data_IF_811116992485
#
_entry.id   IF_811116992485
#
_cell.length_a   1.000
_cell.length_b   1.000
_cell.length_c   1.000
_cell.angle_alpha   90.00
_cell.angle_beta   90.00
_cell.angle_gamma   90.00
#
_symmetry.space_group_name_H-M   'P 1'
#
loop_
_entity.id
_entity.type
_entity.pdbx_description
1 polymer ?
#
# COMPACT_ATOMS: atom_id res chain seq x y z
N UNK A 1 -7.05 -27.80 -34.63
CA UNK A 1 -8.79 -27.29 -34.06
C UNK A 1 -8.20 -26.06 -33.70
N UNK A 2 -8.93 -25.15 -34.91
CA UNK A 2 -8.56 -23.18 -35.48
C UNK A 2 -8.35 -22.62 -34.45
N UNK A 3 -7.45 -21.72 -33.92
CA UNK A 3 -7.71 -20.55 -32.57
C UNK A 3 -8.33 -19.36 -33.03
N UNK A 4 -8.63 -19.76 -34.73
CA UNK A 4 -8.27 -17.89 -35.38
C UNK A 4 -10.32 -17.55 -35.12
N UNK A 5 -11.05 -18.04 -34.11
CA UNK A 5 -12.26 -17.81 -33.82
C UNK A 5 -12.26 -16.37 -32.98
N UNK A 6 -12.33 -15.49 -33.41
CA UNK A 6 -12.15 -13.73 -32.76
C UNK A 6 -13.04 -14.08 -31.55
N UNK A 7 -14.56 -14.64 -31.72
CA UNK A 7 -15.55 -14.56 -30.62
C UNK A 7 -15.04 -15.56 -29.51
N UNK A 8 -14.58 -16.77 -29.66
CA UNK A 8 -13.51 -17.78 -28.55
C UNK A 8 -12.12 -16.58 -27.76
N UNK A 9 -11.61 -15.99 -28.27
CA UNK A 9 -10.60 -14.90 -27.81
C UNK A 9 -11.34 -13.84 -27.22
N UNK A 10 -12.38 -13.25 -27.63
CA UNK A 10 -13.18 -11.87 -27.10
C UNK A 10 -14.27 -13.22 -25.55
N UNK A 11 -14.42 -13.48 -25.95
CA UNK A 11 -15.16 -14.34 -23.99
C UNK A 11 -13.37 -15.16 -23.58
N UNK A 12 -12.94 -15.67 -24.19
CA UNK A 12 -11.62 -15.70 -23.38
C UNK A 12 -10.87 -14.52 -22.67
N UNK A 13 -11.11 -13.32 -23.01
CA UNK A 13 -10.51 -12.12 -22.80
C UNK A 13 -11.41 -11.45 -21.64
N UNK A 14 -12.95 -12.20 -21.59
CA UNK A 14 -13.97 -11.52 -20.84
C UNK A 14 -13.88 -12.19 -19.75
N UNK A 15 -13.84 -13.49 -19.83
CA UNK A 15 -13.79 -14.29 -18.76
C UNK A 15 -12.10 -14.27 -18.38
N UNK A 16 -11.24 -13.62 -18.50
CA UNK A 16 -9.81 -13.89 -17.73
C UNK A 16 -9.65 -12.38 -17.15
N UNK A 17 -10.36 -10.97 -17.31
CA UNK A 17 -10.49 -10.07 -16.89
C UNK A 17 -11.69 -10.19 -15.85
N UNK A 18 -12.60 -11.22 -15.94
CA UNK A 18 -13.38 -11.36 -14.76
C UNK A 18 -13.32 -12.12 -13.77
N UNK A 19 -12.14 -13.48 -14.19
CA UNK A 19 -11.65 -13.96 -13.11
C UNK A 19 -9.86 -13.02 -12.55
N UNK A 20 -9.44 -12.15 -13.38
CA UNK A 20 -8.36 -10.88 -13.08
C UNK A 20 -9.24 -10.09 -12.04
N UNK A 21 -10.76 -9.54 -12.46
CA UNK A 21 -11.03 -8.90 -11.29
C UNK A 21 -11.73 -9.65 -10.33
N UNK A 22 -12.36 -10.86 -10.43
CA UNK A 22 -12.31 -11.94 -9.19
C UNK A 22 -11.74 -12.21 -8.46
N UNK A 23 -10.63 -12.55 -8.78
CA UNK A 23 -9.27 -12.83 -7.86
C UNK A 23 -9.16 -11.42 -7.45
N UNK A 24 -9.08 -10.18 -7.88
CA UNK A 24 -9.13 -8.97 -7.31
C UNK A 24 -10.17 -8.62 -6.36
N UNK A 25 -11.18 -9.05 -6.91
CA UNK A 25 -12.64 -8.75 -5.57
C UNK A 25 -12.66 -9.85 -4.44
N UNK A 26 -12.04 -10.52 -4.88
CA UNK A 26 -12.09 -12.32 -4.30
C UNK A 26 -10.31 -12.08 -3.09
N UNK A 27 -9.28 -11.19 -3.29
CA UNK A 27 -8.20 -10.09 -2.60
C UNK A 27 -9.12 -9.36 -1.48
N UNK A 28 -9.57 -8.47 -2.65
CA UNK A 28 -10.58 -7.12 -1.53
C UNK A 28 -11.63 -8.00 -0.85
N UNK A 29 -12.23 -8.83 -1.51
CA UNK A 29 -13.28 -9.22 -0.64
C UNK A 29 -12.97 -10.20 0.68
N UNK A 30 -12.19 -11.07 0.49
CA UNK A 30 -11.28 -11.98 1.43
C UNK A 30 -11.06 -11.40 2.65
N UNK A 31 -10.39 -10.05 1.95
CA UNK A 31 -9.60 -9.10 2.70
C UNK A 31 -10.56 -7.63 3.04
N UNK A 32 -11.74 -7.92 2.96
CA UNK A 32 -13.09 -6.73 3.28
C UNK A 32 -14.00 -7.58 4.03
N UNK A 33 -14.01 -8.03 5.07
CA UNK A 33 -15.18 -8.41 6.19
C UNK A 33 -15.14 -8.47 6.97
N UNK A 34 -15.74 -7.27 7.51
CA UNK A 34 -15.69 -6.68 8.88
C UNK A 34 -15.80 -8.09 10.04
N UNK A 35 -15.57 -7.68 11.24
CA UNK A 35 -16.05 -8.47 12.09
C UNK A 35 -15.16 -9.73 12.62
N UNK A 36 -14.45 -10.08 13.40
CA UNK A 36 -13.86 -11.25 14.23
C UNK A 36 -13.76 -10.48 15.57
N UNK A 37 -14.35 -9.23 15.90
CA UNK A 37 -13.68 -8.80 17.03
C UNK A 37 -15.18 -9.77 18.15
N UNK A 38 -16.16 -10.35 17.46
CA UNK A 38 -17.43 -11.02 17.97
C UNK A 38 -16.50 -12.64 18.13
N UNK A 39 -16.02 -12.75 17.72
CA UNK A 39 -15.28 -14.23 18.16
C UNK A 39 -14.54 -14.32 19.31
N UNK A 40 -13.74 -13.36 20.00
CA UNK A 40 -12.80 -13.04 20.90
C UNK A 40 -13.70 -13.10 21.94
N UNK A 41 -14.90 -12.56 22.30
CA UNK A 41 -15.96 -12.03 23.30
C UNK A 41 -16.54 -13.18 23.74
N UNK A 42 -17.14 -14.22 22.71
CA UNK A 42 -17.64 -15.65 23.01
C UNK A 42 -16.82 -16.43 23.00
N UNK A 43 -15.17 -16.60 22.85
CA UNK A 43 -14.21 -17.55 23.47
C UNK A 43 -13.93 -16.99 24.91
N UNK A 44 -14.04 -15.91 25.24
CA UNK A 44 -13.49 -15.39 26.66
C UNK A 44 -14.95 -16.05 27.34
N UNK A 45 -16.12 -15.94 27.01
CA UNK A 45 -17.45 -16.96 27.75
C UNK A 45 -17.40 -18.42 27.89
N UNK A 46 -16.88 -18.95 26.78
CA UNK A 46 -16.80 -20.72 26.74
C UNK A 46 -15.44 -21.04 27.44
N UNK A 47 -14.99 -20.26 27.96
CA UNK A 47 -13.56 -20.80 29.17
C UNK A 47 -14.21 -20.67 30.54
N UNK A 48 -15.44 -20.68 31.01
CA UNK A 48 -16.05 -20.45 32.09
C UNK A 48 -16.69 -21.46 32.41
N UNK A 49 -16.92 -22.19 31.66
CA UNK A 49 -17.46 -23.82 32.44
C UNK A 49 -16.76 -25.26 31.35
N UNK A 50 -16.83 -25.92 32.43
CA UNK A 50 -16.42 -27.33 31.86
C UNK A 50 -14.80 -27.27 31.98
N UNK A 51 -14.35 -28.20 32.72
CA UNK A 51 -13.21 -28.95 32.98
C UNK A 51 -12.63 -29.88 31.69
N UNK A 52 -11.66 -29.94 31.12
CA UNK A 52 -11.05 -31.20 30.75
C UNK A 52 -9.23 -30.53 30.56
N UNK A 53 -8.55 -30.09 31.37
CA UNK A 53 -7.06 -30.16 30.83
C UNK A 53 -6.16 -31.23 30.34
N UNK A 54 -7.21 -32.21 30.47
CA UNK A 54 -6.37 -33.56 29.67
C UNK A 54 -7.16 -33.41 27.71
N UNK A 55 -8.43 -33.12 27.79
CA UNK A 55 -8.44 -32.56 26.28
C UNK A 55 -7.57 -31.66 25.47
N UNK A 56 -7.75 -30.03 26.74
CA UNK A 56 -6.41 -29.32 26.23
C UNK A 56 -4.88 -29.25 25.77
N UNK A 57 -4.35 -30.44 26.94
CA UNK A 57 -3.37 -30.75 26.73
C UNK A 57 -3.06 -31.94 25.18
N UNK A 58 -4.16 -32.73 24.76
CA UNK A 58 -4.33 -33.72 23.92
C UNK A 58 -4.12 -32.96 22.40
N UNK A 59 -5.07 -31.45 22.51
CA UNK A 59 -5.20 -30.57 21.62
C UNK A 59 -4.70 -29.63 21.39
N UNK A 60 -3.15 -29.35 22.37
CA UNK A 60 -2.26 -28.76 22.46
C UNK A 60 -1.22 -29.64 21.36
N UNK A 61 -1.19 -30.82 22.13
CA UNK A 61 -0.05 -31.99 20.83
C UNK A 61 -0.42 -32.36 19.71
N UNK A 62 -2.01 -32.04 19.59
CA UNK A 62 -2.50 -31.92 17.76
C UNK A 62 -2.10 -30.67 17.34
N UNK A 63 -2.10 -29.58 17.88
CA UNK A 63 -1.97 -28.68 17.96
C UNK A 63 -0.45 -28.17 17.09
N UNK A 64 0.33 -28.97 18.19
CA UNK A 64 1.96 -28.80 18.23
C UNK A 64 2.88 -29.51 16.69
N UNK A 65 1.59 -30.71 16.08
CA UNK A 65 1.91 -31.51 14.66
C UNK A 65 1.60 -31.22 14.20
N UNK A 66 1.01 -29.66 13.89
CA UNK A 66 0.28 -29.15 12.48
C UNK A 66 1.05 -27.79 13.05
N UNK A 67 2.11 -27.74 13.78
CA UNK A 67 3.46 -26.62 13.47
C UNK A 67 4.36 -26.85 12.90
N UNK A 68 4.37 -28.05 11.99
CA UNK A 68 5.71 -28.26 11.73
C UNK A 68 5.11 -28.71 9.46
N UNK A 69 4.38 -28.12 9.26
CA UNK A 69 4.64 -27.85 7.52
C UNK A 69 5.19 -26.61 7.30
N UNK A 70 6.89 -26.49 7.49
CA UNK A 70 7.36 -25.61 7.10
C UNK A 70 8.22 -26.76 6.09
N UNK A 71 8.92 -26.23 5.03
CA UNK A 71 9.70 -26.36 3.80
C UNK A 71 9.13 -26.37 2.73
N UNK A 72 8.36 -26.09 1.89
CA UNK A 72 7.86 -26.13 0.31
C UNK A 72 8.13 -24.28 0.02
N UNK A 73 6.95 -23.66 0.79
CA UNK A 73 6.90 -22.35 0.40
C UNK A 73 8.00 -21.75 0.90
N UNK A 74 8.62 -21.87 1.87
CA UNK A 74 9.89 -20.52 1.85
C UNK A 74 11.12 -20.65 1.45
N UNK A 75 11.51 -21.80 0.89
CA UNK A 75 12.00 -22.05 -0.66
C UNK A 75 11.66 -21.18 -1.86
N UNK A 76 10.18 -20.60 -1.96
CA UNK A 76 10.09 -20.28 -3.47
C UNK A 76 9.99 -18.57 -3.51
N UNK A 77 10.34 -17.93 -1.61
CA UNK A 77 10.42 -16.74 -1.88
C UNK A 77 11.74 -16.16 -1.37
N UNK A 78 12.47 -15.16 -1.83
CA UNK A 78 13.84 -15.16 -1.55
C UNK A 78 13.35 -14.38 0.02
N UNK A 79 13.88 -14.56 1.20
CA UNK A 79 13.37 -14.02 2.46
C UNK A 79 12.29 -13.73 2.99
N UNK A 80 12.07 -15.21 3.81
CA UNK A 80 10.55 -15.01 4.17
C UNK A 80 10.30 -14.18 5.17
N UNK A 81 11.56 -14.09 5.89
CA UNK A 81 11.41 -12.91 7.49
C UNK A 81 10.87 -11.33 6.56
N UNK A 82 11.55 -11.06 5.43
CA UNK A 82 11.50 -9.72 5.48
C UNK A 82 9.79 -9.18 4.59
N UNK A 83 9.24 -10.22 4.16
CA UNK A 83 7.94 -10.36 3.21
C UNK A 83 7.49 -10.84 4.65
N UNK A 84 7.33 -11.42 6.02
CA UNK A 84 6.23 -11.86 6.59
C UNK A 84 6.88 -10.23 7.28
N UNK A 85 7.41 -9.34 7.73
CA UNK A 85 7.63 -8.09 8.29
C UNK A 85 6.96 -6.74 7.43
N UNK A 86 6.81 -6.97 6.39
CA UNK A 86 6.36 -6.73 5.35
C UNK A 86 4.67 -6.33 5.40
N UNK A 87 4.53 -7.92 5.26
CA UNK A 87 2.59 -8.42 5.31
C UNK A 87 2.02 -8.06 6.94
N UNK A 88 3.03 -7.72 8.15
CA UNK A 88 2.73 -7.06 9.29
C UNK A 88 2.45 -5.99 9.48
N UNK A 89 3.29 -4.64 8.44
CA UNK A 89 3.16 -3.54 8.08
C UNK A 89 1.99 -3.20 7.66
N UNK A 90 1.04 -3.74 6.92
CA UNK A 90 -0.38 -3.89 6.16
C UNK A 90 -1.08 -3.81 7.89
N UNK A 91 -0.97 -4.69 8.89
CA UNK A 91 -1.78 -4.47 9.86
C UNK A 91 -3.38 -5.41 9.84
N UNK A 92 -3.28 -6.09 8.55
CA UNK A 92 -4.08 -7.21 8.61
C UNK A 92 -3.45 -8.51 8.60
N UNK A 93 -4.50 -9.25 8.91
CA UNK A 93 -3.57 -10.78 9.58
C UNK A 93 -3.74 -11.34 7.92
N UNK A 94 -3.00 -11.17 7.08
CA UNK A 94 -2.34 -11.61 5.59
C UNK A 94 -1.36 -12.50 5.96
N UNK A 95 -1.72 -13.93 6.36
CA UNK A 95 -1.12 -15.00 6.67
C UNK A 95 0.13 -15.13 5.16
N UNK A 96 1.25 -15.37 5.05
CA UNK A 96 2.34 -15.57 4.49
C UNK A 96 1.83 -16.38 3.34
N UNK A 97 0.96 -17.85 3.57
CA UNK A 97 0.33 -18.66 2.72
C UNK A 97 -0.79 -18.19 2.07
N UNK A 98 -1.32 -17.42 2.88
CA UNK A 98 -2.35 -16.37 1.62
C UNK A 98 -1.40 -16.10 0.79
N UNK A 99 -0.68 -15.22 1.55
CA UNK A 99 -0.23 -14.08 -0.17
C UNK A 99 0.67 -15.33 -1.37
N UNK A 100 1.40 -16.14 -0.93
CA UNK A 100 1.94 -17.02 -2.25
C UNK A 100 1.07 -18.10 -2.78
N UNK A 101 -0.27 -18.57 -2.03
CA UNK A 101 -1.16 -19.22 -2.90
C UNK A 101 -2.05 -17.82 -4.18
N UNK A 102 -1.85 -16.50 -3.44
CA UNK A 102 -2.57 -15.29 -4.30
C UNK A 102 -1.63 -15.19 -5.35
N UNK A 103 -0.22 -15.38 -5.05
CA UNK A 103 0.42 -14.73 -5.85
C UNK A 103 0.59 -15.99 -7.32
N UNK A 104 0.68 -17.69 -6.64
CA UNK A 104 0.59 -18.70 -7.30
C UNK A 104 -0.61 -18.47 -8.49
N UNK A 105 -1.62 -18.28 -8.28
CA UNK A 105 -2.94 -17.97 -8.70
C UNK A 105 -3.09 -16.89 -9.63
N UNK A 106 -2.68 -16.05 -9.64
CA UNK A 106 -2.83 -14.42 -10.30
C UNK A 106 -1.45 -14.69 -11.34
N UNK A 107 -0.33 -15.62 -11.31
CA UNK A 107 0.61 -16.55 -12.36
C UNK A 107 0.10 -17.36 -13.38
N UNK A 108 -0.68 -18.18 -12.62
CA UNK A 108 -1.48 -19.47 -13.20
C UNK A 108 -2.34 -18.42 -14.48
N UNK A 109 -3.41 -17.84 -13.78
CA UNK A 109 -4.18 -17.12 -14.30
C UNK A 109 -3.74 -16.08 -15.18
N UNK A 110 -2.69 -15.37 -15.03
CA UNK A 110 -1.95 -14.33 -15.99
C UNK A 110 -1.37 -14.92 -17.01
N UNK A 111 -1.02 -16.35 -17.07
CA UNK A 111 -0.35 -17.30 -18.09
C UNK A 111 -1.22 -17.99 -18.89
N UNK A 112 -2.06 -18.20 -18.64
CA UNK A 112 -3.44 -18.48 -19.24
C UNK A 112 -4.14 -18.00 -20.22
N UNK A 113 -4.45 -16.43 -19.92
CA UNK A 113 -5.04 -15.49 -20.37
C UNK A 113 -3.96 -14.73 -21.72
N UNK A 114 -3.02 -15.35 -21.11
CA UNK A 114 -1.83 -14.50 -22.16
C UNK A 114 -1.51 -15.39 -23.69
N UNK A 115 -1.76 -16.92 -22.73
CA UNK A 115 -1.90 -18.41 -24.05
C UNK A 115 -2.90 -18.00 -24.84
N UNK A 116 -4.14 -17.63 -24.24
CA UNK A 116 -5.64 -17.43 -24.87
C UNK A 116 -5.84 -16.12 -25.87
N UNK A 117 -4.87 -14.85 -25.24
CA UNK A 117 -5.13 -13.89 -25.85
C UNK A 117 -4.49 -13.74 -27.01
N UNK A 118 -3.00 -14.40 -27.15
CA UNK A 118 -1.88 -13.58 -27.99
C UNK A 118 -1.69 -14.79 -28.51
N UNK A 119 -1.94 -16.41 -28.61
CA UNK A 119 -1.31 -17.16 -29.46
C UNK A 119 -0.12 -17.48 -29.35
N UNK A 120 0.74 -16.74 -28.65
CA UNK A 120 2.44 -17.41 -27.91
C UNK A 120 2.56 -18.49 -27.97
N UNK A 121 3.55 -19.00 -28.39
CA UNK A 121 4.11 -20.34 -27.47
C UNK A 121 4.01 -20.30 -26.24
N UNK A 122 3.48 -21.46 -25.52
CA UNK A 122 4.13 -21.76 -24.07
C UNK A 122 5.02 -21.02 -23.43
N UNK A 123 5.96 -20.94 -23.65
CA UNK A 123 7.14 -20.51 -23.23
C UNK A 123 7.23 -18.66 -22.59
N UNK A 124 6.82 -17.86 -24.15
CA UNK A 124 6.82 -16.51 -23.32
C UNK A 124 5.77 -16.13 -22.55
N UNK A 125 4.67 -16.91 -22.38
CA UNK A 125 3.19 -16.69 -21.81
C UNK A 125 3.87 -17.44 -20.31
N UNK A 126 4.73 -17.83 -20.27
CA UNK A 126 4.77 -18.85 -19.06
C UNK A 126 6.14 -17.27 -18.34
N UNK A 127 6.69 -16.80 -19.14
CA UNK A 127 7.74 -16.04 -18.36
C UNK A 127 7.05 -14.50 -17.98
N UNK A 128 5.81 -14.16 -18.89
CA UNK A 128 4.66 -13.09 -18.41
C UNK A 128 4.21 -13.44 -17.06
N UNK A 129 3.90 -14.46 -16.95
CA UNK A 129 2.55 -15.31 -15.67
C UNK A 129 3.94 -15.44 -14.80
N UNK A 130 5.08 -15.88 -14.88
CA UNK A 130 5.58 -15.59 -13.41
C UNK A 130 6.28 -14.19 -12.96
N UNK A 131 6.02 -13.46 -13.88
CA UNK A 131 6.62 -12.18 -13.67
C UNK A 131 4.89 -11.20 -13.22
N UNK A 132 4.62 -11.13 -13.89
CA UNK A 132 2.79 -10.64 -13.70
C UNK A 132 2.29 -11.20 -12.17
N UNK A 133 2.26 -12.89 -11.81
CA UNK A 133 2.51 -13.75 -10.46
C UNK A 133 3.26 -12.84 -9.12
N UNK A 134 4.55 -12.51 -9.55
CA UNK A 134 5.27 -11.96 -8.75
C UNK A 134 4.92 -10.50 -8.33
N UNK A 135 4.78 -9.90 -9.75
CA UNK A 135 4.74 -8.26 -9.54
C UNK A 135 3.38 -7.38 -8.97
N UNK A 136 2.02 -7.96 -9.30
CA UNK A 136 0.84 -8.05 -9.27
C UNK A 136 0.53 -7.78 -7.70
N UNK A 137 0.95 -8.71 -7.15
CA UNK A 137 0.86 -8.81 -5.38
C UNK A 137 1.33 -7.74 -5.18
N UNK A 138 2.57 -8.10 -5.29
CA UNK A 138 3.66 -7.09 -4.51
C UNK A 138 3.29 -5.81 -4.59
N UNK A 139 2.76 -5.14 -5.79
CA UNK A 139 2.35 -3.55 -6.09
C UNK A 139 1.12 -3.63 -5.10
N UNK A 140 0.17 -4.42 -5.01
CA UNK A 140 -1.22 -3.87 -4.60
C UNK A 140 -0.51 -3.71 -2.49
N UNK A 141 0.63 -5.29 -2.41
CA UNK A 141 0.43 -4.77 -0.78
C UNK A 141 1.28 -3.57 -0.42
N UNK A 142 1.97 -3.12 -1.53
CA UNK A 142 2.56 -2.06 -1.02
C UNK A 142 1.91 -0.92 -1.49
N UNK A 143 1.06 -1.00 -1.83
CA UNK A 143 -0.27 0.22 -2.17
C UNK A 143 -1.04 0.19 -0.62
N UNK A 144 -1.32 -0.49 -0.37
CA UNK A 144 -2.39 -0.99 0.69
C UNK A 144 -1.36 -0.89 2.02
N UNK A 145 0.13 -0.90 2.32
CA UNK A 145 1.47 -0.06 3.17
C UNK A 145 0.97 1.38 2.88
N UNK A 146 1.58 1.82 1.76
CA UNK A 146 1.09 2.93 1.93
C UNK A 146 -0.08 3.64 1.93
N UNK A 147 -0.64 3.75 1.49
CA UNK A 147 -2.30 3.71 1.55
C UNK A 147 -2.49 4.11 3.69
N UNK A 148 -2.02 2.97 4.08
CA UNK A 148 -2.27 2.81 5.76
C UNK A 148 -1.03 3.55 6.41
N UNK A 149 -0.06 3.71 5.90
CA UNK A 149 0.91 4.47 6.74
C UNK A 149 1.10 6.33 6.60
N UNK A 150 -0.23 6.59 5.12
CA UNK A 150 -0.12 7.68 4.89
C UNK A 150 -1.41 8.27 5.98
N UNK A 151 -2.23 7.26 6.19
CA UNK A 151 -3.19 7.35 7.23
C UNK A 151 -2.71 7.55 8.61
N UNK A 152 -1.89 7.15 9.04
CA UNK A 152 -1.14 6.71 10.12
C UNK A 152 -0.45 8.09 10.54
N UNK A 153 0.43 8.78 9.23
CA UNK A 153 1.35 9.89 9.43
C UNK A 153 0.12 11.25 9.43
N UNK A 154 -0.89 11.16 8.94
CA UNK A 154 -2.13 12.14 8.78
C UNK A 154 -3.06 12.47 10.46
N UNK A 155 -2.72 11.24 10.80
CA UNK A 155 -4.01 11.16 12.07
C UNK A 155 -2.41 11.47 13.14
N UNK A 156 -1.86 11.06 12.75
CA UNK A 156 -0.07 10.80 13.97
C UNK A 156 -0.61 12.72 14.93
N UNK A 157 -0.44 13.69 14.28
CA UNK A 157 -0.50 15.08 15.13
C UNK A 157 -1.58 14.95 16.25
N UNK A 158 -2.89 14.42 16.24
CA UNK A 158 -4.22 14.07 16.97
C UNK A 158 -3.85 12.87 17.74
N UNK A 159 -3.21 12.39 17.59
CA UNK A 159 -2.93 11.39 19.01
C UNK A 159 -1.43 12.02 19.84
N UNK A 160 -0.59 12.80 19.96
CA UNK A 160 0.01 13.35 20.05
C UNK A 160 -0.59 14.86 20.80
N UNK A 161 -1.64 15.37 20.34
CA UNK A 161 -2.45 15.98 21.27
C UNK A 161 -2.87 15.73 22.49
N UNK A 162 -3.16 14.55 22.15
CA UNK A 162 -4.15 13.48 22.74
C UNK A 162 -3.14 13.47 23.88
N UNK A 163 -2.07 12.97 24.05
CA UNK A 163 -0.95 12.65 24.76
C UNK A 163 -0.72 13.63 25.85
N UNK A 164 -0.48 15.14 24.75
CA UNK A 164 -0.14 16.40 25.58
C UNK A 164 -1.51 16.76 26.59
N UNK A 165 -2.51 16.45 26.15
CA UNK A 165 -4.39 16.96 26.67
C UNK A 165 -3.78 15.70 28.17
N UNK A 166 -3.20 14.48 28.34
CA UNK A 166 -3.20 13.80 29.22
C UNK A 166 -2.22 14.21 30.61
N UNK A 167 -0.54 14.42 29.66
CA UNK A 167 0.10 14.84 30.57
C UNK A 167 -0.21 16.12 30.91
N UNK A 168 -1.11 17.35 30.38
CA UNK A 168 -1.80 18.55 31.27
C UNK A 168 -2.47 18.44 32.20
N UNK A 169 -3.30 16.92 32.26
CA UNK A 169 -4.00 16.92 32.97
C UNK A 169 -3.07 16.02 34.53
N UNK A 170 -1.60 15.69 34.29
CA UNK A 170 -1.16 15.10 35.25
C UNK A 170 -0.75 13.46 35.49
N UNK A 171 -1.72 12.85 34.17
CA UNK A 171 -1.15 11.51 33.73
C UNK A 171 -0.19 11.37 33.29
N UNK A 172 0.23 10.28 33.97
CA UNK A 172 1.36 9.45 33.38
C UNK A 172 1.36 9.14 31.79
N UNK A 173 2.87 9.30 31.39
CA UNK A 173 3.11 9.25 29.87
C UNK A 173 2.92 8.15 29.64
N UNK A 174 2.49 6.75 30.26
CA UNK A 174 2.03 5.56 30.27
C UNK A 174 0.87 5.66 29.79
N UNK A 175 -0.20 5.99 30.63
CA UNK A 175 -1.74 6.07 30.74
C UNK A 175 -2.21 7.06 29.73
N UNK A 176 -1.26 7.99 29.43
CA UNK A 176 -1.61 9.07 27.99
C UNK A 176 -1.40 8.22 26.68
N UNK A 177 -0.26 7.71 26.57
CA UNK A 177 -0.18 6.24 25.61
C UNK A 177 -1.47 5.33 25.64
N UNK A 178 -2.07 4.85 26.73
CA UNK A 178 -2.63 4.25 26.74
C UNK A 178 -4.24 4.29 26.12
N UNK A 179 -3.96 6.10 26.24
CA UNK A 179 -5.91 6.33 26.11
C UNK A 179 -6.05 6.76 24.88
N UNK A 180 -4.33 7.05 23.82
CA UNK A 180 -4.64 7.36 22.74
C UNK A 180 -5.14 5.99 22.13
N UNK A 181 -4.51 4.68 22.67
CA UNK A 181 -4.90 2.93 22.24
C UNK A 181 -6.83 3.42 21.73
N UNK A 182 -7.42 4.15 22.94
CA UNK A 182 -8.77 3.84 23.53
C UNK A 182 -9.19 4.82 22.30
N UNK A 183 -9.13 6.29 21.96
CA UNK A 183 -9.72 7.38 21.42
C UNK A 183 -9.31 6.93 19.90
N UNK A 184 -8.54 7.04 19.44
CA UNK A 184 -8.43 6.89 18.02
C UNK A 184 -8.59 5.82 17.51
N UNK A 185 -8.54 5.86 15.80
CA UNK A 185 -8.92 5.43 15.20
C UNK A 185 -7.88 4.46 14.26
N UNK A 186 -8.05 3.17 13.93
CA UNK A 186 -7.29 2.57 12.65
C UNK A 186 -6.64 3.45 12.05
N UNK A 187 -5.25 3.30 11.70
CA UNK A 187 -4.23 2.30 12.50
C UNK A 187 -3.54 2.75 13.59
N UNK A 188 -3.73 3.96 13.88
CA UNK A 188 -3.15 4.39 15.19
C UNK A 188 -3.52 4.13 16.49
N UNK A 189 -4.59 3.29 16.97
CA UNK A 189 -5.50 2.49 17.77
C UNK A 189 -4.63 1.31 18.34
N UNK A 190 -4.28 0.87 16.80
CA UNK A 190 -3.75 -0.54 16.86
C UNK A 190 -2.53 -0.58 17.25
N UNK A 191 -1.56 0.45 16.91
CA UNK A 191 -0.12 0.50 17.10
C UNK A 191 0.11 1.11 18.84
N UNK A 192 -0.61 1.71 19.06
CA UNK A 192 -0.25 2.31 20.25
C UNK A 192 -1.02 1.33 21.48
N UNK A 193 -1.68 0.39 21.23
CA UNK A 193 -2.34 -0.68 21.77
C UNK A 193 -1.57 -1.49 22.00
N UNK A 194 -0.53 -2.02 20.94
CA UNK A 194 0.87 -3.14 21.16
C UNK A 194 1.66 -2.62 21.69
N UNK A 195 2.08 -1.06 21.79
CA UNK A 195 3.16 -0.18 22.80
C UNK A 195 2.55 -0.52 23.86
N UNK A 196 1.26 -0.44 24.33
CA UNK A 196 0.76 -0.19 26.01
C UNK A 196 0.99 -1.84 26.17
N UNK A 197 0.27 -2.67 25.27
CA UNK A 197 0.32 -4.15 25.95
C UNK A 197 2.18 -4.82 26.12
N UNK A 198 2.89 -4.47 25.49
CA UNK A 198 4.57 -4.66 26.05
C UNK A 198 4.63 -4.01 26.84
N UNK A 199 4.53 -2.77 27.05
CA UNK A 199 5.03 -2.48 28.46
C UNK A 199 3.84 -3.09 29.92
N UNK A 200 2.64 -3.73 29.38
CA UNK A 200 2.23 -3.89 30.26
C UNK A 200 3.01 -5.69 30.40
N UNK A 201 3.66 -6.36 29.36
CA UNK A 201 4.22 -7.09 29.25
C UNK A 201 5.57 -7.55 29.94
N UNK A 202 5.70 -6.04 30.71
CA UNK A 202 7.37 -6.06 31.56
C UNK A 202 8.50 -5.42 30.38
N UNK A 203 8.09 -4.93 29.68
CA UNK A 203 9.02 -4.39 28.18
C UNK A 203 9.19 -2.97 28.97
N UNK A 204 10.18 -1.92 28.56
CA UNK A 204 10.22 -0.78 29.37
C UNK A 204 9.45 0.26 27.83
N UNK A 205 8.91 1.33 28.34
CA UNK A 205 8.69 2.37 27.36
C UNK A 205 9.43 2.43 25.74
N UNK A 206 10.91 2.48 26.26
CA UNK A 206 12.03 2.91 24.97
C UNK A 206 11.79 1.72 24.14
N UNK A 207 11.56 0.68 24.44
CA UNK A 207 12.14 -0.47 24.01
C UNK A 207 10.66 -0.89 23.18
N UNK A 208 9.66 -0.44 23.53
CA UNK A 208 8.26 -0.59 23.19
C UNK A 208 8.04 0.53 21.92
N UNK A 209 8.82 1.64 22.61
CA UNK A 209 8.19 2.60 20.90
C UNK A 209 9.77 2.31 19.77
N UNK A 210 10.85 1.95 20.30
CA UNK A 210 11.62 1.67 19.17
C UNK A 210 11.03 0.37 18.22
N UNK A 211 10.58 -0.57 19.23
CA UNK A 211 10.16 -1.82 18.01
C UNK A 211 9.33 -1.37 17.33
N UNK A 212 8.44 -0.32 17.66
CA UNK A 212 7.02 0.08 16.91
C UNK A 212 7.18 1.13 16.36
N UNK A 213 8.51 1.71 16.15
CA UNK A 213 9.85 3.14 14.98
C UNK A 213 10.47 2.25 13.84
N UNK A 214 10.66 0.75 14.60
CA UNK A 214 11.33 -0.50 13.74
C UNK A 214 10.20 -0.84 12.21
N UNK A 215 9.32 -0.92 12.99
CA UNK A 215 8.07 -1.61 12.38
C UNK A 215 7.00 -0.63 11.30
N UNK A 216 6.89 0.46 11.95
CA UNK A 216 6.06 1.34 11.00
C UNK A 216 7.17 1.91 10.05
N UNK A 217 8.31 2.91 10.29
CA UNK A 217 9.54 2.89 9.53
C UNK A 217 8.93 4.61 9.03
N UNK A 218 8.39 5.55 9.79
CA UNK A 218 8.02 6.43 9.45
C UNK A 218 9.06 7.87 10.80
N UNK A 219 9.50 8.93 9.75
CA UNK A 219 10.49 9.82 10.77
C UNK A 219 9.86 10.16 11.15
N UNK A 220 8.68 10.87 10.86
CA UNK A 220 7.58 11.57 12.32
C UNK A 220 7.74 10.56 13.67
N UNK A 221 7.23 9.43 13.26
CA UNK A 221 7.20 8.39 14.82
C UNK A 221 8.81 7.98 15.27
N UNK A 222 9.85 8.29 14.42
CA UNK A 222 11.32 8.01 14.51
C UNK A 222 11.46 9.51 15.82
N UNK A 223 10.77 10.26 15.18
CA UNK A 223 11.36 11.82 15.80
C UNK A 223 10.24 11.87 17.02
N UNK A 224 9.37 11.30 16.98
CA UNK A 224 8.52 11.21 18.26
C UNK A 224 9.21 10.46 19.77
N UNK A 225 10.09 9.22 19.00
CA UNK A 225 10.30 8.48 20.29
C UNK A 225 11.63 8.87 20.77
N UNK A 226 12.59 9.58 19.97
CA UNK A 226 13.60 10.64 19.82
C UNK A 226 13.33 11.28 20.91
N UNK A 227 12.23 12.60 20.41
CA UNK A 227 11.99 13.36 21.47
C UNK A 227 11.70 13.07 23.08
N UNK A 228 10.81 12.10 22.96
CA UNK A 228 10.10 11.34 24.30
C UNK A 228 11.75 10.86 25.35
N UNK A 229 12.02 10.44 24.68
CA UNK A 229 13.49 9.61 25.17
C UNK A 229 14.21 10.33 25.90
N UNK A 230 14.22 11.65 25.18
CA UNK A 230 16.00 12.81 25.42
C UNK A 230 14.74 13.45 26.27
N UNK A 231 13.65 13.62 26.45
CA UNK A 231 13.24 14.58 27.56
C UNK A 231 12.62 14.23 28.95
N UNK A 232 12.20 12.38 28.74
CA UNK A 232 12.58 11.53 30.01
C UNK A 232 13.43 11.74 30.87
N UNK A 233 14.43 11.40 29.84
CA UNK A 233 16.47 11.23 30.84
C UNK A 233 16.37 13.11 30.95
N UNK A 234 16.15 14.12 30.71
CA UNK A 234 16.40 15.23 30.93
C UNK A 234 15.24 16.03 31.91
N UNK A 235 14.10 15.46 32.52
CA UNK A 235 12.97 16.05 32.82
C UNK A 235 12.83 17.26 33.09
N UNK A 236 12.78 17.79 31.59
CA UNK A 236 11.79 19.05 31.08
C UNK A 236 10.26 19.11 30.90
N UNK A 237 9.88 19.78 30.35
CA UNK A 237 8.45 19.95 30.31
C UNK A 237 7.79 19.23 28.56
N UNK A 238 7.93 17.95 29.15
CA UNK A 238 7.53 16.70 28.47
C UNK A 238 6.08 17.41 27.45
N UNK A 239 4.98 17.97 27.96
CA UNK A 239 3.53 18.59 27.19
C UNK A 239 4.38 19.82 26.03
N UNK A 240 5.41 20.60 26.49
CA UNK A 240 5.89 21.32 25.49
C UNK A 240 6.19 20.83 24.51
N UNK A 241 7.59 20.25 24.68
CA UNK A 241 8.27 19.47 23.57
C UNK A 241 7.49 18.64 22.94
N UNK A 242 6.33 18.06 22.96
CA UNK A 242 5.05 17.09 22.00
C UNK A 242 4.42 18.23 21.79
N UNK A 243 4.13 19.36 21.96
CA UNK A 243 3.26 20.29 21.24
C UNK A 243 3.96 21.00 20.30
N UNK A 244 5.40 21.18 20.70
CA UNK A 244 5.87 21.48 19.28
C UNK A 244 6.85 20.77 18.21
N UNK A 245 6.14 19.78 18.63
CA UNK A 245 6.52 18.65 17.63
C UNK A 245 5.31 18.19 16.71
N UNK A 246 4.01 18.22 17.22
CA UNK A 246 3.04 18.66 16.97
C UNK A 246 2.54 19.72 15.79
N UNK A 247 2.97 20.84 15.98
CA UNK A 247 3.07 21.77 15.36
C UNK A 247 3.90 22.39 13.95
N UNK A 248 5.48 21.25 13.97
CA UNK A 248 6.05 20.63 13.20
C UNK A 248 5.56 19.67 12.03
N UNK A 249 4.74 18.84 12.66
CA UNK A 249 4.42 17.75 11.51
C UNK A 249 3.48 18.65 11.08
N UNK A 250 2.49 19.41 11.67
CA UNK A 250 1.13 20.01 10.48
C UNK A 250 1.84 20.89 9.77
N UNK A 251 3.00 21.65 10.07
CA UNK A 251 3.73 22.35 9.14
C UNK A 251 3.99 21.96 7.89
N UNK A 252 4.35 20.97 8.18
CA UNK A 252 5.20 19.31 7.13
C UNK A 252 3.84 19.10 6.48
N UNK A 253 2.62 18.83 6.62
CA UNK A 253 1.37 18.14 6.42
C UNK A 253 1.32 19.98 5.38
N UNK A 254 1.18 20.82 6.13
CA UNK A 254 0.33 21.95 5.31
C UNK A 254 1.35 22.75 3.95
N UNK A 255 2.85 22.13 4.20
CA UNK A 255 3.72 22.50 2.86
C UNK A 255 3.69 21.74 1.90
N UNK A 256 3.40 20.40 2.58
CA UNK A 256 2.96 19.31 0.99
C UNK A 256 1.66 19.71 0.25
N UNK A 257 0.79 19.65 1.18
CA UNK A 257 -0.20 20.33 0.72
C UNK A 257 -0.23 21.08 -0.38
N UNK A 258 0.24 22.36 0.28
CA UNK A 258 0.64 23.81 -0.60
C UNK A 258 1.45 23.46 -1.97
N UNK A 259 2.92 22.92 -1.83
CA UNK A 259 3.57 22.46 -2.92
C UNK A 259 2.78 21.71 -3.98
N UNK A 260 1.63 20.56 -3.48
CA UNK A 260 0.88 20.03 -4.26
C UNK A 260 -0.12 20.80 -5.19
N UNK A 261 -0.79 22.09 -4.55
CA UNK A 261 -1.67 23.08 -5.01
C UNK A 261 -0.95 23.62 -5.90
N UNK A 262 0.61 24.28 -5.93
CA UNK A 262 1.24 24.92 -6.99
C UNK A 262 1.50 24.08 -8.09
N UNK A 263 2.03 22.95 -7.85
CA UNK A 263 2.37 22.22 -8.64
C UNK A 263 0.95 21.58 -9.42
N UNK A 264 -0.13 21.74 -8.95
CA UNK A 264 -1.18 21.70 -9.40
C UNK A 264 -1.62 22.50 -10.53
N UNK A 265 -1.32 23.65 -10.57
CA UNK A 265 -1.48 25.19 -11.68
C UNK A 265 -0.46 24.77 -12.90
N UNK A 266 0.79 24.26 -12.31
CA UNK A 266 1.51 24.23 -13.20
C UNK A 266 1.07 22.81 -14.29
N UNK A 267 1.09 21.48 -13.66
CA UNK A 267 0.10 20.78 -14.61
C UNK A 267 -1.09 21.14 -15.29
N UNK A 268 -1.65 22.11 -14.34
CA UNK A 268 -3.47 22.32 -15.99
C UNK A 268 -2.53 23.38 -17.14
N UNK A 269 -1.83 23.96 -17.03
CA UNK A 269 -0.90 24.69 -17.95
C UNK A 269 -0.41 24.02 -18.95
N UNK A 270 0.36 22.81 -18.63
CA UNK A 270 0.86 21.92 -19.45
C UNK A 270 -0.22 21.26 -20.26
N UNK A 271 -0.91 20.88 -19.57
CA UNK A 271 -2.11 20.09 -20.13
C UNK A 271 -2.40 20.71 -21.44
N UNK A 272 -3.39 22.17 -21.34
CA UNK A 272 -3.95 22.85 -22.21
C UNK A 272 -2.89 23.25 -23.09
N UNK A 273 -1.38 23.26 -22.91
CA UNK A 273 -0.53 23.80 -24.28
C UNK A 273 -0.28 22.44 -25.01
N UNK A 274 0.02 21.56 -23.88
CA UNK A 274 0.61 20.11 -24.39
C UNK A 274 -0.60 19.53 -25.36
N UNK A 275 -1.28 19.99 -25.45
CA UNK A 275 -3.21 19.72 -26.29
C UNK A 275 -3.32 20.44 -27.25
N UNK A 276 -3.24 21.15 -27.23
CA UNK A 276 -2.92 22.39 -28.14
C UNK A 276 -2.61 21.39 -29.78
N UNK A 277 -1.60 21.15 -29.98
CA UNK A 277 -0.93 20.74 -31.44
C UNK A 277 -1.74 19.55 -32.33
N UNK A 278 -2.54 18.83 -31.19
CA UNK A 278 -3.40 17.84 -31.78
C UNK A 278 -4.74 18.18 -31.73
N UNK A 279 -5.56 19.48 -30.89
CA UNK A 279 -6.53 20.14 -31.34
C UNK A 279 -6.56 20.88 -32.15
N UNK A 280 -5.51 21.62 -32.64
CA UNK A 280 -5.20 22.22 -34.06
C UNK A 280 -5.26 21.30 -35.31
N UNK A 281 -4.58 20.34 -35.25
CA UNK A 281 -4.56 18.72 -36.04
C UNK A 281 -6.13 18.64 -36.31
N UNK A 282 -7.01 18.35 -34.72
CA UNK A 282 -8.29 17.65 -35.54
C UNK A 282 -8.80 18.56 -35.92
N UNK A 283 -8.82 19.94 -35.59
CA UNK A 283 -9.76 20.81 -36.37
C UNK A 283 -9.22 21.15 -38.14
N UNK A 284 -8.11 20.89 -38.14
CA UNK A 284 -7.56 21.12 -39.29
C UNK A 284 -7.90 20.06 -40.87
N UNK A 285 -8.11 18.63 -39.69
CA UNK A 285 -8.21 17.39 -40.27
C UNK A 285 -9.95 17.22 -40.89
N UNK A 286 -10.73 18.20 -39.84
CA UNK A 286 -12.22 18.66 -40.58
C UNK A 286 -12.54 19.81 -41.23
N UNK A 287 -11.50 20.74 -41.07
CA UNK A 287 -12.08 22.22 -41.82
C UNK A 287 -11.33 22.16 -43.11
N UNK A 288 -10.07 20.90 -43.57
CA UNK A 288 -9.50 21.22 -44.59
C UNK A 288 -8.69 19.63 -44.77
N UNK A 289 -9.48 18.44 -45.34
CA UNK A 289 -9.24 16.97 -45.32
C UNK A 289 -7.86 16.99 -46.44
N UNK A 290 -7.80 18.01 -47.61
CA UNK A 290 -6.80 17.45 -48.47
C UNK A 290 -5.37 18.23 -47.84
N UNK A 291 -5.43 19.54 -47.27
CA UNK A 291 -4.49 20.07 -46.47
C UNK A 291 -3.11 18.70 -45.71
N UNK A 292 -4.45 18.50 -44.70
CA UNK A 292 -4.30 17.27 -44.16
C UNK A 292 -3.44 15.93 -44.65
N UNK A 293 -4.29 15.83 -45.19
CA UNK A 293 -3.58 14.62 -46.57
C UNK A 293 -2.28 14.69 -47.14
N UNK A 294 -1.97 15.64 -47.49
CA UNK A 294 -0.96 15.85 -48.16
C UNK A 294 0.23 15.66 -47.52
N UNK A 295 0.24 16.40 -46.11
CA UNK A 295 1.27 15.86 -44.89
C UNK A 295 1.54 14.62 -44.59
N UNK A 296 0.39 13.32 -44.92
CA UNK A 296 0.48 11.87 -44.66
C UNK A 296 1.29 11.60 -45.92
N UNK A 297 0.84 12.05 -47.48
CA UNK A 297 1.65 11.62 -48.28
C UNK A 297 2.76 11.95 -48.93
N UNK A 298 3.11 13.37 -48.79
CA UNK A 298 4.20 13.63 -49.18
C UNK A 298 5.61 13.04 -48.18
N UNK A 299 6.97 13.37 -48.90
CA UNK A 299 7.78 12.82 -48.08
C UNK A 299 7.95 13.89 -47.00
N UNK A 300 8.29 15.02 -47.79
CA UNK A 300 8.62 16.60 -46.34
C UNK A 300 7.25 16.37 -45.49
N UNK A 301 6.39 16.33 -45.80
CA UNK A 301 5.55 16.37 -44.79
C UNK A 301 5.44 15.38 -43.78
N UNK A 302 6.01 14.00 -44.23
CA UNK A 302 5.82 12.67 -43.20
C UNK A 302 7.20 13.21 -42.37
N UNK A 303 8.39 14.00 -42.60
CA UNK A 303 9.78 14.79 -41.76
C UNK A 303 8.88 15.32 -41.18
N UNK A 304 8.22 16.39 -41.84
CA UNK A 304 8.42 17.64 -40.61
C UNK A 304 7.37 17.16 -39.31
N UNK A 305 6.33 15.80 -39.50
CA UNK A 305 5.20 15.92 -38.73
C UNK A 305 6.48 14.84 -37.66
N UNK A 306 7.74 13.56 -38.31
CA UNK A 306 8.10 13.16 -37.27
C UNK A 306 9.12 14.31 -36.23
N UNK A 307 9.75 15.19 -37.05
CA UNK A 307 10.15 16.53 -36.40
C UNK A 307 9.28 17.36 -35.43
N UNK A 308 8.50 17.12 -35.49
CA UNK A 308 7.33 17.82 -34.80
C UNK A 308 7.08 17.25 -33.38
N UNK A 309 7.10 15.30 -33.74
CA UNK A 309 6.69 14.50 -32.41
C UNK A 309 7.67 14.46 -31.93
N UNK A 310 9.15 14.50 -32.62
CA UNK A 310 10.14 14.33 -31.61
C UNK A 310 10.21 15.91 -30.26
N UNK A 311 9.95 16.70 -31.04
CA UNK A 311 9.99 17.78 -30.61
C UNK A 311 8.94 18.04 -29.05
N UNK A 312 7.76 17.27 -29.38
CA UNK A 312 6.68 17.68 -28.25
C UNK A 312 7.10 16.76 -27.38
N UNK A 313 7.65 15.41 -27.98
CA UNK A 313 8.21 14.17 -26.61
C UNK A 313 9.25 14.74 -25.84
N UNK A 314 10.13 16.01 -26.32
CA UNK A 314 11.25 16.13 -25.51
C UNK A 314 10.49 17.61 -24.78
N UNK A 315 9.67 18.35 -24.81
CA UNK A 315 8.98 19.47 -24.56
C UNK A 315 8.40 18.55 -22.93
N UNK A 316 7.78 17.31 -23.70
CA UNK A 316 6.45 16.84 -22.98
C UNK A 316 7.66 16.14 -21.77
N UNK A 317 8.61 15.38 -22.43
CA UNK A 317 9.76 14.96 -21.05
C UNK A 317 10.06 16.11 -20.19
N UNK A 318 10.25 17.14 -20.70
CA UNK A 318 11.05 18.61 -19.63
C UNK A 318 10.15 18.63 -18.75
N UNK A 319 8.33 18.96 -19.21
CA UNK A 319 7.70 19.35 -18.16
C UNK A 319 7.62 18.37 -17.33
N UNK A 320 7.44 16.85 -17.80
CA UNK A 320 7.64 15.89 -16.72
C UNK A 320 8.55 15.71 -15.78
N UNK A 321 9.94 16.01 -15.82
CA UNK A 321 10.97 16.13 -15.19
C UNK A 321 10.66 16.84 -14.30
N UNK A 322 10.74 18.68 -14.75
CA UNK A 322 10.16 19.91 -14.07
C UNK A 322 9.19 18.91 -12.78
N UNK A 323 7.88 18.59 -13.00
CA UNK A 323 6.80 18.28 -12.13
C UNK A 323 7.36 17.67 -11.12
N UNK A 324 8.21 16.59 -11.56
CA UNK A 324 8.28 15.04 -10.48
C UNK A 324 9.60 15.49 -9.73
N UNK A 325 10.96 17.04 -9.57
CA UNK A 325 11.82 16.97 -8.67
C UNK A 325 11.19 18.18 -7.51
N UNK A 326 9.78 18.16 -7.58
CA UNK A 326 9.49 18.78 -6.45
C UNK A 326 8.42 17.87 -4.96
N UNK A 327 8.45 16.72 -5.51
CA UNK A 327 7.34 15.50 -4.40
C UNK A 327 8.95 14.48 -3.90
#
# INVERSE_FOLDING_TARGET
MDIANPTIVIIGIAICVFLLIATLALAGGLLGKQNKIAGKRLAKIKMRHGGNAALAAAQAKKNLFVKKEVSLLDNLVPKPEEMRRRLNKTGRDISFKKYVISSIVVGVVVTFSMVILSGLSFTPSLMVGIFGGLFLPHLYINRVIKKRLAKFTLQFPEAIDLIVRGLRAGLPVTESIAAVSREMQDPISTEFAMISDEIRLGKTMDEALWSTAKRLDTPDFKFFVISLAVQQETGGNLAETLTNLTDILRGRTKLKLKIRAMISEGKASAYIIGSLPFIMCGILSLMNPEYMFVMFTNPQGQIALLGAAIWMGIGVFILANMINFEV
#
